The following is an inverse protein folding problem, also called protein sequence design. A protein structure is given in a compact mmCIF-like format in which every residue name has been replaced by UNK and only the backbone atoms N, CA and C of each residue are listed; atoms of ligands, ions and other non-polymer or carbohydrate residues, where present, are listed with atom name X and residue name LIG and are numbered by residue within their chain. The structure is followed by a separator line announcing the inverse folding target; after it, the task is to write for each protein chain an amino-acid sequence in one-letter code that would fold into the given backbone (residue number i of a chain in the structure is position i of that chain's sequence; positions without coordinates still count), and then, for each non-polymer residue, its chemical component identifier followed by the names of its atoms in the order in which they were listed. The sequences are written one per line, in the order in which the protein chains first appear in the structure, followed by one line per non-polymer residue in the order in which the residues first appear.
data_IF_680164474181
#
_entry.id   IF_680164474181
#
_cell.length_a   1.000
_cell.length_b   1.000
_cell.length_c   1.000
_cell.angle_alpha   90.00
_cell.angle_beta   90.00
_cell.angle_gamma   90.00
#
_symmetry.space_group_name_H-M   'P 1'
#
loop_
_entity.id
_entity.type
_entity.pdbx_description
1 polymer ?
#
# COMPACT_ATOMS: atom_id res chain seq x y z
N UNK A 1 -6.13 16.40 -5.47
CA UNK A 1 -7.09 15.13 -5.94
C UNK A 1 -6.80 14.39 -4.18
N UNK A 2 -8.23 13.47 -3.90
CA UNK A 2 -8.05 12.95 -2.55
C UNK A 2 -7.31 11.52 -3.17
N UNK A 3 -6.76 10.75 -1.91
CA UNK A 3 -6.03 9.90 -2.08
C UNK A 3 -7.42 8.37 -1.89
N UNK A 4 -6.98 7.72 -2.25
CA UNK A 4 -8.31 6.63 -2.72
C UNK A 4 -7.29 5.31 -2.66
N UNK A 5 -8.03 4.25 -2.33
CA UNK A 5 -7.90 3.13 -1.78
C UNK A 5 -9.01 2.19 -2.69
N UNK A 6 -8.79 1.25 -3.93
CA UNK A 6 -9.32 -0.17 -4.35
C UNK A 6 -8.87 -1.23 -3.78
N UNK A 7 -10.22 -1.97 -3.66
CA UNK A 7 -9.26 -3.23 -3.38
C UNK A 7 -9.85 -4.18 -4.43
N UNK A 8 -9.35 -5.37 -4.88
CA UNK A 8 -9.76 -6.14 -5.51
C UNK A 8 -9.25 -7.50 -5.10
N UNK A 9 -9.35 -9.05 -5.13
CA UNK A 9 -8.76 -9.89 -5.05
C UNK A 9 -8.10 -10.41 -6.48
N UNK A 10 -7.75 -11.30 -6.73
CA UNK A 10 -7.12 -11.48 -8.29
C UNK A 10 -5.52 -12.84 -7.44
N UNK A 11 -5.68 -14.15 -8.45
CA UNK A 11 -5.40 -15.02 -7.96
C UNK A 11 -4.25 -15.96 -6.39
N UNK A 12 -5.50 -15.19 -6.02
CA UNK A 12 -4.87 -15.70 -4.03
C UNK A 12 -4.54 -14.32 -3.60
N UNK A 13 -4.71 -13.48 -4.11
CA UNK A 13 -3.91 -11.99 -3.57
C UNK A 13 -4.78 -11.14 -3.48
N UNK A 14 -4.51 -10.33 -2.43
CA UNK A 14 -5.06 -8.91 -2.68
C UNK A 14 -4.49 -7.71 -3.19
N UNK A 15 -5.23 -7.17 -4.07
CA UNK A 15 -4.44 -6.29 -5.46
C UNK A 15 -5.16 -4.32 -4.39
N UNK A 16 -4.65 -3.93 -3.86
CA UNK A 16 -4.66 -2.45 -3.37
C UNK A 16 -4.44 -1.53 -4.42
N UNK A 17 -5.23 -0.65 -4.94
CA UNK A 17 -5.38 0.26 -6.05
C UNK A 17 -4.97 1.65 -5.44
N UNK A 18 -3.74 2.42 -5.82
CA UNK A 18 -3.67 3.39 -4.53
C UNK A 18 -3.76 4.82 -6.00
N UNK A 19 -4.25 5.65 -5.77
CA UNK A 19 -4.30 6.81 -6.34
C UNK A 19 -4.57 8.28 -5.88
N UNK A 20 -3.68 8.75 -6.26
CA UNK A 20 -3.61 10.31 -5.67
C UNK A 20 -2.39 10.44 -4.90
N UNK A 21 -1.99 11.50 -4.15
CA UNK A 21 -1.10 11.76 -3.21
C UNK A 21 -1.18 10.90 -2.18
N UNK A 22 0.44 9.78 -2.15
CA UNK A 22 0.18 9.13 -0.65
C UNK A 22 1.70 9.72 -0.06
N UNK A 23 0.75 10.61 1.62
CA UNK A 23 1.82 11.13 1.91
C UNK A 23 1.27 11.45 3.46
N UNK A 24 1.56 11.77 4.35
CA UNK A 24 1.52 11.68 5.96
C UNK A 24 0.09 12.18 5.50
N UNK A 25 -0.45 11.86 7.21
CA UNK A 25 -2.05 11.96 7.23
C UNK A 25 -2.91 11.09 6.66
N UNK A 26 -4.11 11.53 6.50
CA UNK A 26 -5.15 10.75 6.12
C UNK A 26 -4.91 9.66 5.28
N UNK A 27 -3.96 9.77 4.29
CA UNK A 27 -3.54 8.64 3.32
C UNK A 27 -2.71 7.58 4.04
N UNK A 28 -2.20 7.41 5.28
CA UNK A 28 -1.23 6.95 5.57
C UNK A 28 -1.38 6.24 6.44
N UNK A 29 -2.89 6.95 7.40
CA UNK A 29 -3.86 6.32 8.57
C UNK A 29 -4.62 5.28 7.72
N UNK A 30 -5.08 5.40 6.33
CA UNK A 30 -6.48 4.65 6.01
C UNK A 30 -5.61 3.57 5.36
N UNK A 31 -4.66 3.97 4.24
CA UNK A 31 -3.91 2.51 4.33
C UNK A 31 -3.14 1.73 5.38
N UNK A 32 -2.88 2.32 7.08
CA UNK A 32 -2.61 1.54 7.74
C UNK A 32 -3.52 0.48 8.17
N UNK A 33 -4.85 1.65 8.66
CA UNK A 33 -6.20 0.61 9.08
C UNK A 33 -6.32 -0.53 8.02
N UNK A 34 -6.58 0.13 6.81
CA UNK A 34 -6.83 -1.40 5.88
C UNK A 34 -6.07 -2.50 5.82
N UNK A 35 -4.89 -2.31 6.12
CA UNK A 35 -3.68 -3.34 6.22
C UNK A 35 -4.04 -3.96 7.15
N UNK A 36 -4.04 -3.52 8.86
CA UNK A 36 -4.51 -4.25 9.98
C UNK A 36 -5.67 -4.92 9.74
N UNK A 37 -6.83 -4.86 8.67
CA UNK A 37 -7.98 -5.52 8.77
C UNK A 37 -7.68 -6.90 7.73
N UNK A 38 -7.16 -6.22 6.53
CA UNK A 38 -6.42 -7.35 5.66
C UNK A 38 -5.85 -8.41 6.60
N UNK A 39 -4.61 -8.32 7.13
CA UNK A 39 -4.25 -9.15 8.22
C UNK A 39 -4.69 -9.65 9.52
N UNK A 40 -5.66 -9.10 10.15
CA UNK A 40 -6.68 -9.77 10.84
C UNK A 40 -7.27 -11.12 10.33
N UNK A 41 -8.03 -10.53 9.25
CA UNK A 41 -9.05 -11.59 7.99
C UNK A 41 -7.47 -12.83 7.75
N UNK A 42 -6.74 -12.89 7.84
CA UNK A 42 -5.59 -13.97 6.86
C UNK A 42 -5.05 -13.57 5.85
N UNK A 43 -5.29 -12.53 5.27
CA UNK A 43 -5.31 -11.91 3.64
C UNK A 43 -3.90 -11.55 3.70
N UNK A 44 -2.72 -12.38 4.10
CA UNK A 44 -0.98 -11.65 3.76
C UNK A 44 -0.85 -11.93 2.80
N UNK A 45 -1.02 -11.86 1.64
CA UNK A 45 -0.96 -11.79 0.14
C UNK A 45 -1.28 -10.17 -0.35
N UNK A 46 -0.28 -9.80 -0.79
CA UNK A 46 -0.75 -8.37 -0.84
C UNK A 46 -0.24 -7.40 -2.41
N UNK A 47 -0.66 -7.26 -3.00
CA UNK A 47 -0.46 -6.87 -4.04
C UNK A 47 -0.32 -5.20 -3.94
N UNK A 48 0.62 -4.39 -4.39
CA UNK A 48 0.24 -2.51 -4.15
C UNK A 48 0.32 -2.28 -6.09
N UNK A 49 -0.83 -1.61 -6.28
CA UNK A 49 -0.14 -0.96 -7.74
C UNK A 49 -0.31 0.52 -7.56
N UNK A 50 0.83 1.21 -7.90
CA UNK A 50 1.48 2.63 -7.77
C UNK A 50 1.04 3.28 -8.85
N UNK A 51 0.76 2.64 -9.95
CA UNK A 51 0.37 3.16 -11.50
C UNK A 51 -0.50 5.28 -11.09
N UNK A 52 -1.31 4.79 -10.38
CA UNK A 52 -1.92 6.25 -10.18
C UNK A 52 -1.53 7.34 -8.77
N UNK A 53 -0.21 6.83 -8.49
CA UNK A 53 -0.26 7.59 -7.12
C UNK A 53 0.85 8.76 -7.77
N UNK A 54 0.76 9.54 -7.54
CA UNK A 54 1.00 10.86 -7.83
C UNK A 54 2.39 11.38 -7.07
N UNK A 55 2.66 10.98 -5.89
CA UNK A 55 3.69 11.46 -5.22
C UNK A 55 3.67 10.59 -3.86
N UNK A 56 4.49 10.12 -3.43
CA UNK A 56 5.25 9.51 -2.28
C UNK A 56 6.44 10.26 -1.61
N UNK A 57 5.59 10.42 0.06
CA UNK A 57 6.63 11.18 0.26
C UNK A 57 7.52 9.87 1.97
N UNK A 58 8.32 10.28 2.45
CA UNK A 58 9.49 9.75 3.33
C UNK A 58 8.15 9.19 4.38
N UNK A 59 7.50 9.69 4.53
CA UNK A 59 6.73 8.96 5.76
C UNK A 59 5.91 8.03 5.29
N UNK A 60 4.83 7.96 3.99
CA UNK A 60 4.86 6.81 3.22
C UNK A 60 5.72 6.02 2.71
N UNK A 61 6.65 6.34 2.64
CA UNK A 61 7.61 5.38 1.87
C UNK A 61 7.95 4.60 3.55
N UNK A 62 8.12 5.35 4.55
CA UNK A 62 8.32 4.33 6.16
C UNK A 62 6.82 3.24 6.67
N UNK A 63 6.09 4.05 5.79
CA UNK A 63 4.48 3.29 6.14
C UNK A 63 4.50 1.88 5.18
N UNK A 64 5.39 2.15 3.94
CA UNK A 64 5.34 0.70 2.75
C UNK A 64 6.13 0.07 3.67
N UNK A 65 7.34 0.36 4.13
CA UNK A 65 8.76 -0.83 4.50
C UNK A 65 7.83 -1.23 6.02
N UNK A 66 7.16 -0.39 6.72
CA UNK A 66 6.52 -0.80 8.00
C UNK A 66 5.61 -2.12 7.53
N UNK A 67 4.71 -1.80 6.89
CA UNK A 67 3.77 -2.73 6.05
C UNK A 67 4.16 -3.77 5.78
N UNK A 68 5.10 -3.45 4.68
CA UNK A 68 6.13 -5.03 4.26
C UNK A 68 6.33 -5.80 5.42
N UNK A 69 7.04 -5.10 6.51
CA UNK A 69 7.81 -6.26 7.42
C UNK A 69 6.52 -6.81 8.28
N UNK A 70 5.07 -6.34 8.67
CA UNK A 70 3.99 -6.76 9.40
C UNK A 70 3.64 -8.28 8.32
N UNK A 71 3.30 -7.93 7.02
CA UNK A 71 2.94 -9.01 6.06
C UNK A 71 3.67 -9.94 6.36
N UNK A 72 5.33 -9.89 5.94
CA UNK A 72 6.08 -10.95 6.15
C UNK A 72 6.04 -11.64 7.64
N UNK A 73 6.22 -10.81 8.58
CA UNK A 73 5.67 -11.35 9.89
C UNK A 73 4.55 -12.21 10.31
N UNK A 74 3.57 -12.06 9.22
CA UNK A 74 2.66 -12.48 9.11
C UNK A 74 2.04 -13.75 8.31
N UNK A 75 3.75 -14.21 7.90
CA UNK A 75 3.58 -15.26 6.41
C UNK A 75 3.54 -14.90 5.59
N UNK A 76 3.10 -13.88 4.78
CA UNK A 76 2.51 -13.64 3.87
C UNK A 76 4.15 -12.91 2.86
N UNK A 77 3.10 -12.41 1.43
CA UNK A 77 4.21 -11.87 0.89
C UNK A 77 3.20 -10.37 0.27
N UNK A 78 4.13 -9.16 0.20
CA UNK A 78 3.51 -7.75 -0.07
C UNK A 78 4.52 -7.36 -1.45
N UNK A 79 4.06 -7.04 -2.34
CA UNK A 79 4.36 -7.34 -4.18
C UNK A 79 3.94 -5.61 -3.91
N UNK A 80 5.14 -4.94 -4.69
CA UNK A 80 4.44 -3.31 -5.36
C UNK A 80 5.26 -3.06 -6.84
N UNK A 81 4.35 -2.71 -7.79
CA UNK A 81 4.17 -2.50 -8.83
C UNK A 81 3.46 -1.12 -9.32
N UNK A 82 4.05 -0.69 -10.82
CA UNK A 82 3.94 0.77 -11.32
C UNK A 82 4.42 1.94 -11.08
N UNK A 83 5.43 1.35 -10.02
CA UNK A 83 6.15 3.12 -9.12
C UNK A 83 6.12 3.76 -10.43
N UNK A 84 6.01 4.89 -10.88
CA UNK A 84 5.94 6.13 -11.62
C UNK A 84 7.14 6.85 -11.18
N UNK A 85 8.61 7.03 -12.13
CA UNK A 85 9.59 7.48 -11.61
C UNK A 85 9.83 8.74 -10.95
N UNK A 86 8.86 9.49 -11.27
CA UNK A 86 8.34 11.16 -10.95
C UNK A 86 8.06 11.29 -9.85
N UNK A 87 7.62 9.72 -8.77
CA UNK A 87 6.59 9.89 -7.75
C UNK A 87 7.89 9.99 -6.60
N UNK A 88 9.23 9.54 -6.50
CA UNK A 88 9.86 9.02 -5.48
C UNK A 88 10.64 10.14 -5.39
N UNK A 89 10.53 11.03 -4.12
CA UNK A 89 11.63 12.48 -3.73
C UNK A 89 12.29 11.29 -2.44
N UNK A 90 13.44 11.24 -2.61
CA UNK A 90 14.21 10.40 -1.37
C UNK A 90 14.97 11.68 -0.54
#
# INVERSE_FOLDING_TARGET
MSFQISQREQGGAVVLELSGRFVLGEPVEKFRALLEELIRAGKVHIALDLRNVDYIDSSALGCLVMAHTKITRAGGAMSMFGLNEKGLEL
#
